data_IF_009446251324
#
_entry.id   IF_009446251324
#
_cell.length_a   1.000
_cell.length_b   1.000
_cell.length_c   1.000
_cell.angle_alpha   90.00
_cell.angle_beta   90.00
_cell.angle_gamma   90.00
#
_symmetry.space_group_name_H-M   'P 1'
#
loop_
_entity.id
_entity.type
_entity.pdbx_description
1 polymer ?
#
# COMPACT_ATOMS: atom_id res chain seq x y z
N UNK A 1 -11.47 -29.14 -16.96
CA UNK A 1 -11.11 -29.39 -15.29
C UNK A 1 -10.65 -28.52 -14.75
N UNK A 2 -11.45 -27.21 -14.49
CA UNK A 2 -10.28 -25.52 -14.15
C UNK A 2 -11.20 -25.25 -12.85
N UNK A 3 -12.66 -26.02 -12.21
CA UNK A 3 -13.31 -25.54 -11.39
C UNK A 3 -12.14 -25.89 -10.07
N UNK A 4 -11.84 -26.86 -9.67
CA UNK A 4 -10.93 -27.02 -8.29
C UNK A 4 -9.80 -26.47 -7.86
N UNK A 5 -9.09 -25.53 -8.72
CA UNK A 5 -7.68 -24.79 -8.12
C UNK A 5 -8.78 -23.52 -7.23
N UNK A 6 -9.77 -22.61 -8.09
CA UNK A 6 -9.90 -21.34 -7.54
C UNK A 6 -10.80 -21.33 -6.11
N UNK A 7 -11.17 -22.74 -6.49
CA UNK A 7 -12.12 -22.66 -4.60
C UNK A 7 -11.65 -23.43 -3.34
N UNK A 8 -9.92 -23.45 -3.77
CA UNK A 8 -9.15 -23.74 -2.68
C UNK A 8 -8.58 -22.58 -2.58
N UNK A 9 -8.17 -21.78 -3.16
CA UNK A 9 -7.11 -20.29 -3.03
C UNK A 9 -8.47 -19.38 -2.54
N UNK A 10 -9.43 -19.17 -2.69
CA UNK A 10 -10.43 -18.70 -2.32
C UNK A 10 -10.82 -18.82 -0.65
N UNK A 11 -10.57 -19.97 -0.58
CA UNK A 11 -10.93 -20.84 0.82
C UNK A 11 -9.71 -20.97 1.91
N UNK A 12 -8.61 -21.31 1.22
CA UNK A 12 -7.39 -20.75 2.05
C UNK A 12 -7.09 -19.02 1.97
N UNK A 13 -7.29 -18.09 1.06
CA UNK A 13 -7.21 -16.78 1.60
C UNK A 13 -8.06 -16.47 2.44
N UNK A 14 -9.35 -17.20 2.40
CA UNK A 14 -10.60 -16.71 3.21
C UNK A 14 -10.27 -16.69 4.62
N UNK A 15 -9.25 -18.63 5.05
CA UNK A 15 -8.92 -19.00 6.16
C UNK A 15 -7.57 -18.32 6.72
N UNK A 16 -7.09 -17.56 5.52
CA UNK A 16 -5.72 -17.04 6.19
C UNK A 16 -6.47 -15.47 6.72
N UNK A 17 -7.15 -14.80 5.91
CA UNK A 17 -7.83 -13.66 6.39
C UNK A 17 -8.31 -13.67 7.72
N UNK A 18 -9.19 -14.83 8.39
CA UNK A 18 -9.63 -15.40 9.45
C UNK A 18 -9.10 -15.80 10.64
N UNK A 19 -7.75 -16.26 10.04
CA UNK A 19 -6.66 -16.47 10.96
C UNK A 19 -6.44 -15.19 11.79
N UNK A 20 -5.94 -15.63 13.29
CA UNK A 20 -5.71 -14.51 14.41
C UNK A 20 -4.28 -13.94 13.77
N UNK A 21 -3.72 -12.71 13.13
CA UNK A 21 -2.79 -11.68 13.35
C UNK A 21 -2.19 -11.46 15.11
N UNK A 22 -3.84 -10.49 14.97
CA UNK A 22 -4.14 -10.27 16.04
C UNK A 22 -5.09 -10.51 16.46
N UNK A 23 -4.99 -10.90 18.18
CA UNK A 23 -6.19 -11.32 19.10
C UNK A 23 -6.77 -9.89 19.55
N UNK A 24 -5.32 -8.47 19.60
CA UNK A 24 -5.64 -7.47 20.16
C UNK A 24 -4.55 -6.12 19.85
N UNK A 25 -5.33 -5.02 19.57
CA UNK A 25 -5.08 -4.09 18.80
C UNK A 25 -3.53 -4.07 18.91
N UNK A 26 -2.99 -3.42 17.90
CA UNK A 26 -1.52 -2.90 17.41
C UNK A 26 -0.97 -2.08 18.88
N UNK A 27 -2.01 -1.14 18.58
CA UNK A 27 -1.32 0.12 19.82
C UNK A 27 -1.88 0.05 20.82
N UNK A 28 -2.78 -0.45 21.85
CA UNK A 28 -3.20 -0.62 22.86
C UNK A 28 -3.47 -2.30 23.48
N UNK A 29 -3.52 -3.34 22.14
CA UNK A 29 -4.00 -4.27 22.69
C UNK A 29 -5.50 -4.82 23.30
N UNK A 30 -5.90 -4.16 22.81
CA UNK A 30 -7.48 -4.63 22.93
C UNK A 30 -8.25 -5.39 22.05
N UNK A 31 -8.66 -6.63 22.74
CA UNK A 31 -9.05 -7.65 21.94
C UNK A 31 -10.30 -7.55 20.69
N UNK A 32 -11.05 -6.19 20.28
CA UNK A 32 -11.91 -5.73 19.98
C UNK A 32 -11.47 -5.29 18.01
N UNK A 33 -10.83 -6.27 17.51
CA UNK A 33 -10.42 -5.83 16.44
C UNK A 33 -11.88 -5.07 15.39
N UNK A 34 -11.50 -4.12 14.77
CA UNK A 34 -12.55 -3.91 13.71
C UNK A 34 -11.49 -3.55 12.31
N UNK A 35 -13.15 -3.60 11.14
CA UNK A 35 -12.65 -3.00 10.03
C UNK A 35 -12.00 -1.76 9.55
N UNK A 36 -11.16 -2.01 9.39
CA UNK A 36 -10.21 -0.06 9.17
C UNK A 36 -9.87 -0.57 7.41
N UNK A 37 -10.32 0.99 6.98
CA UNK A 37 -10.54 1.01 5.34
C UNK A 37 -9.24 1.90 5.08
N UNK A 38 -8.41 1.43 4.20
CA UNK A 38 -6.91 2.38 3.66
C UNK A 38 -7.06 3.67 3.40
N UNK A 39 -8.62 3.91 1.89
CA UNK A 39 -9.03 4.75 1.83
C UNK A 39 -10.52 5.42 2.80
N UNK A 40 -10.71 6.87 2.62
CA UNK A 40 -12.15 6.95 3.75
C UNK A 40 -13.04 6.43 3.04
N UNK A 41 -14.03 6.04 3.38
CA UNK A 41 -15.07 5.55 2.69
C UNK A 41 -15.83 6.74 2.70
N UNK A 42 -15.77 8.20 2.60
CA UNK A 42 -16.52 9.79 1.70
C UNK A 42 -16.20 9.37 0.58
N UNK A 43 -14.02 9.54 0.52
CA UNK A 43 -13.85 9.54 -1.05
C UNK A 43 -14.16 8.48 -2.32
N UNK A 44 -14.14 7.31 -1.03
CA UNK A 44 -14.99 5.78 -2.24
C UNK A 44 -15.93 5.74 -2.61
N UNK A 45 -17.05 6.52 -1.82
CA UNK A 45 -18.31 6.79 -2.25
C UNK A 45 -18.30 7.29 -3.80
N UNK A 46 -17.47 8.18 -3.54
CA UNK A 46 -17.23 9.53 -4.76
C UNK A 46 -17.06 8.81 -6.56
N UNK A 47 -16.45 7.23 -6.13
CA UNK A 47 -16.18 6.59 -7.77
C UNK A 47 -17.49 5.27 -7.66
N UNK A 48 -17.80 4.59 -7.09
CA UNK A 48 -18.89 3.97 -7.24
C UNK A 48 -19.95 3.47 -5.96
N UNK A 49 -20.64 2.53 -5.85
CA UNK A 49 -21.20 1.59 -5.02
C UNK A 49 -20.19 0.34 -5.08
N UNK A 50 -19.56 -0.10 -5.99
CA UNK A 50 -19.03 -0.97 -6.35
C UNK A 50 -17.79 -0.81 -6.79
N UNK A 51 -16.55 -1.47 -6.40
CA UNK A 51 -15.08 -1.07 -7.08
C UNK A 51 -14.05 -2.55 -7.73
N UNK A 52 -13.92 -2.37 -8.83
CA UNK A 52 -12.86 -3.21 -9.23
C UNK A 52 -12.06 -3.33 -8.33
N UNK A 53 -11.50 -3.81 -7.28
CA UNK A 53 -10.38 -4.71 -6.97
C UNK A 53 -9.40 -5.62 -7.76
N UNK A 54 -8.35 -4.73 -8.67
CA UNK A 54 -7.38 -5.33 -9.19
C UNK A 54 -6.18 -5.38 -7.97
N UNK A 55 -4.86 -6.07 -7.49
CA UNK A 55 -3.57 -5.94 -7.63
C UNK A 55 -3.28 -6.82 -8.72
N UNK A 56 -2.19 -6.22 -8.89
CA UNK A 56 -1.19 -6.80 -9.76
C UNK A 56 -1.46 -8.28 -9.88
N UNK A 57 -1.00 -8.86 -8.64
CA UNK A 57 -0.92 -9.98 -8.23
C UNK A 57 -2.19 -11.12 -8.84
N UNK A 58 -3.59 -10.85 -8.73
CA UNK A 58 -4.10 -11.09 -9.77
C UNK A 58 -4.57 -11.33 -10.77
N UNK A 59 -4.21 -10.17 -11.70
CA UNK A 59 -4.08 -10.00 -13.18
C UNK A 59 -3.15 -11.44 -13.62
N UNK A 60 -1.89 -11.48 -13.37
CA UNK A 60 -0.82 -12.41 -13.82
C UNK A 60 -1.47 -13.98 -13.15
N UNK A 61 -2.69 -14.03 -12.48
CA UNK A 61 -3.15 -15.19 -12.77
C UNK A 61 -4.42 -15.49 -13.09
N UNK A 62 -5.05 -14.83 -14.18
CA UNK A 62 -6.16 -14.85 -14.67
C UNK A 62 -7.33 -14.59 -13.96
N UNK A 63 -7.53 -14.27 -12.91
CA UNK A 63 -8.57 -13.82 -12.19
C UNK A 63 -9.40 -13.03 -12.90
N UNK A 64 -10.61 -12.51 -13.19
CA UNK A 64 -11.30 -11.46 -13.49
C UNK A 64 -11.58 -10.65 -12.44
N UNK A 65 -11.57 -9.52 -12.70
CA UNK A 65 -11.93 -7.95 -12.17
C UNK A 65 -12.57 -8.55 -10.96
N UNK A 66 -12.16 -8.36 -9.61
CA UNK A 66 -12.85 -9.21 -8.58
C UNK A 66 -13.87 -7.83 -8.06
N UNK A 67 -15.22 -7.68 -8.80
CA UNK A 67 -16.41 -6.68 -8.10
C UNK A 67 -16.40 -6.83 -6.36
N UNK A 68 -16.43 -5.74 -5.94
CA UNK A 68 -16.40 -5.78 -4.63
C UNK A 68 -17.09 -4.56 -4.00
N UNK A 69 -18.20 -4.67 -3.08
CA UNK A 69 -18.67 -3.80 -2.36
C UNK A 69 -17.61 -2.83 -1.78
N UNK A 70 -17.82 -1.37 -2.01
CA UNK A 70 -16.83 -0.79 -1.67
C UNK A 70 -16.95 -0.72 0.26
N UNK A 71 -17.68 -1.38 0.98
CA UNK A 71 -17.48 -1.60 2.08
C UNK A 71 -16.42 -2.83 2.68
N UNK A 72 -15.87 -3.00 1.23
CA UNK A 72 -14.62 -4.37 1.53
C UNK A 72 -13.29 -3.57 0.47
N UNK A 73 -13.46 -2.42 0.11
CA UNK A 73 -12.52 -2.11 -0.32
C UNK A 73 -11.28 -1.39 0.33
N UNK A 74 -9.85 -2.45 0.32
CA UNK A 74 -8.66 -1.82 1.25
C UNK A 74 -9.00 -2.02 2.31
N UNK A 75 -9.37 -3.12 3.28
CA UNK A 75 -9.88 -3.49 4.46
C UNK A 75 -8.71 -4.13 4.71
N UNK A 76 -8.34 -4.42 6.63
CA UNK A 76 -7.46 -4.38 7.13
C UNK A 76 -8.02 -4.45 8.44
N UNK A 77 -7.47 -5.45 9.39
CA UNK A 77 -7.94 -5.60 10.55
C UNK A 77 -6.52 -5.62 11.63
N UNK A 78 -6.69 -4.37 12.26
CA UNK A 78 -5.12 -4.39 12.90
C UNK A 78 -5.58 -3.64 13.83
N UNK A 79 -6.45 -2.62 14.25
CA UNK A 79 -6.60 -1.66 15.58
C UNK A 79 -8.60 -2.23 15.51
N UNK A 80 -8.60 -1.50 17.06
CA UNK A 80 -9.32 -1.25 18.26
C UNK A 80 -10.26 0.11 17.18
N UNK A 81 -11.64 0.25 17.87
CA UNK A 81 -12.24 1.43 17.43
C UNK A 81 -11.56 2.85 17.88
N UNK A 82 -10.86 2.65 18.79
CA UNK A 82 -10.75 3.70 19.89
C UNK A 82 -9.18 4.35 18.95
N UNK A 83 -8.62 3.19 18.47
CA UNK A 83 -7.41 3.73 17.85
C UNK A 83 -7.76 3.73 16.31
N UNK A 84 -8.18 3.42 15.98
CA UNK A 84 -8.50 3.95 14.55
C UNK A 84 -9.30 5.26 14.32
N UNK A 85 -10.37 5.51 15.13
CA UNK A 85 -10.81 6.58 15.26
C UNK A 85 -9.59 8.08 15.84
N UNK A 86 -8.62 7.80 16.57
CA UNK A 86 -7.73 8.56 17.17
C UNK A 86 -6.44 9.09 16.34
N UNK A 87 -6.53 7.85 15.68
CA UNK A 87 -5.01 8.00 14.78
C UNK A 87 -5.47 8.27 13.19
N UNK A 88 -6.88 8.69 12.72
CA UNK A 88 -7.18 8.89 11.48
C UNK A 88 -8.00 10.20 11.53
N UNK A 89 -8.98 10.45 12.57
CA UNK A 89 -9.50 11.94 13.18
C UNK A 89 -9.17 12.83 11.48
N UNK A 90 -7.70 13.26 11.40
CA UNK A 90 -7.63 14.25 10.39
C UNK A 90 -8.09 13.68 9.05
N UNK A 91 -7.36 12.72 8.54
CA UNK A 91 -7.81 12.26 7.39
C UNK A 91 -9.40 11.67 6.97
N UNK A 92 -9.67 11.28 7.81
CA UNK A 92 -11.31 10.63 7.75
C UNK A 92 -11.82 11.93 7.80
N UNK A 93 -11.77 12.99 7.84
CA UNK A 93 -13.03 14.34 7.98
C UNK A 93 -13.17 15.12 6.72
N UNK A 94 -13.38 14.76 6.07
CA UNK A 94 -13.53 15.67 5.08
C UNK A 94 -13.45 17.20 4.53
N UNK A 95 -13.46 17.84 6.34
CA UNK A 95 -13.89 19.48 6.05
C UNK A 95 -12.14 19.46 6.29
N UNK A 96 -11.63 18.65 6.34
CA UNK A 96 -10.24 19.06 6.87
C UNK A 96 -9.15 19.47 5.95
N UNK A 97 -9.49 18.92 4.63
CA UNK A 97 -9.08 18.79 3.01
C UNK A 97 -8.30 20.45 2.36
N UNK A 98 -9.38 21.04 2.84
CA UNK A 98 -9.62 22.26 2.69
C UNK A 98 -8.79 23.31 3.32
N UNK A 99 -8.22 22.60 4.40
CA UNK A 99 -7.01 23.44 5.38
C UNK A 99 -5.60 22.98 5.06
N UNK A 100 -4.95 24.27 4.69
CA UNK A 100 -3.64 24.06 4.27
C UNK A 100 -2.93 23.35 5.81
N UNK A 101 -3.16 23.65 6.95
CA UNK A 101 -2.49 23.41 8.11
C UNK A 101 -2.98 21.86 8.17
N UNK A 102 -3.69 21.06 7.53
CA UNK A 102 -3.82 19.90 8.24
C UNK A 102 -3.00 18.87 6.78
N UNK A 103 -2.30 19.55 6.30
CA UNK A 103 -1.80 18.66 5.03
C UNK A 103 -0.94 17.89 5.88
N UNK A 104 0.06 18.14 6.45
CA UNK A 104 0.89 17.57 6.59
C UNK A 104 0.17 15.96 7.47
N UNK A 105 -0.60 16.52 8.67
CA UNK A 105 -0.96 15.29 9.58
C UNK A 105 -1.91 14.38 8.37
N UNK A 106 -2.95 14.78 7.32
CA UNK A 106 -2.81 13.83 6.34
C UNK A 106 -1.66 13.39 5.77
N UNK A 107 -0.71 13.46 5.47
CA UNK A 107 0.32 13.14 4.30
C UNK A 107 0.33 11.71 5.60
N UNK A 108 0.85 12.38 6.84
CA UNK A 108 1.09 11.25 7.82
C UNK A 108 0.34 10.03 8.06
N UNK A 109 -1.05 10.43 8.44
CA UNK A 109 -2.40 9.57 8.72
C UNK A 109 -2.07 9.02 7.57
N UNK A 110 -2.28 8.77 6.29
CA UNK A 110 -1.90 8.36 4.85
C UNK A 110 -1.12 7.17 4.82
N UNK A 111 0.16 7.49 5.42
CA UNK A 111 1.62 6.64 5.36
C UNK A 111 1.04 5.49 6.11
N UNK A 112 0.73 6.20 7.30
CA UNK A 112 0.27 5.07 8.40
C UNK A 112 -0.56 4.33 8.07
N UNK A 113 -1.61 4.25 7.32
CA UNK A 113 -2.40 3.28 7.08
C UNK A 113 -2.05 2.41 5.62
N UNK A 114 -1.21 3.43 4.94
CA UNK A 114 -0.24 2.50 3.71
C UNK A 114 0.58 1.32 4.39
N UNK A 115 1.36 1.55 5.56
CA UNK A 115 2.43 0.46 6.46
C UNK A 115 1.27 -0.49 7.27
N UNK A 116 0.39 0.15 7.53
CA UNK A 116 -0.77 -0.95 8.56
C UNK A 116 -1.21 -1.70 7.32
N UNK A 117 -1.29 -1.76 6.43
CA UNK A 117 -2.00 -2.45 5.17
C UNK A 117 -1.25 -3.09 4.60
N UNK A 118 -0.06 -2.35 4.27
CA UNK A 118 0.78 -3.71 3.94
C UNK A 118 1.22 -4.83 5.32
N UNK A 119 1.38 -4.31 6.42
CA UNK A 119 1.66 -5.38 7.84
C UNK A 119 0.30 -6.57 7.36
N UNK A 120 -0.63 -6.32 7.14
CA UNK A 120 -1.88 -6.97 7.61
C UNK A 120 -1.48 -7.89 5.95
N UNK A 121 -1.42 -7.30 5.21
CA UNK A 121 -1.37 -7.76 3.65
C UNK A 121 0.00 -9.19 3.39
N UNK A 122 1.16 -8.55 4.09
CA UNK A 122 2.14 -9.56 4.42
C UNK A 122 1.78 -10.50 5.32
N UNK A 123 1.42 -10.33 6.03
CA UNK A 123 1.07 -11.62 7.35
C UNK A 123 -0.24 -12.91 6.75
N UNK A 124 -0.89 -11.97 5.80
CA UNK A 124 -2.33 -12.98 5.44
C UNK A 124 -1.39 -13.57 4.18
N UNK A 125 -0.53 -12.91 3.21
CA UNK A 125 0.47 -13.96 2.53
C UNK A 125 1.16 -15.31 3.46
N UNK A 126 1.67 -14.71 4.25
CA UNK A 126 2.35 -15.52 5.59
C UNK A 126 2.17 -17.02 5.70
N UNK A 127 0.79 -16.59 6.35
CA UNK A 127 -0.49 -17.51 6.25
C UNK A 127 -1.16 -18.40 5.16
N UNK A 128 -1.41 -17.80 4.38
CA UNK A 128 -1.32 -18.72 2.85
C UNK A 128 0.25 -19.64 2.50
N UNK A 129 0.90 -18.96 2.49
CA UNK A 129 2.23 -19.56 2.59
C UNK A 129 2.52 -20.86 3.29
N UNK A 130 1.99 -20.70 4.80
CA UNK A 130 1.92 -21.55 5.77
C UNK A 130 1.01 -23.03 5.20
N UNK A 131 0.17 -22.88 4.47
CA UNK A 131 -0.53 -23.98 4.07
C UNK A 131 0.14 -24.67 2.81
N UNK A 132 1.09 -24.31 2.72
CA UNK A 132 1.68 -25.30 1.28
C UNK A 132 3.07 -26.01 2.21
N UNK A 133 3.31 -27.33 1.26
CA UNK A 133 4.80 -27.80 1.21
C UNK A 133 5.94 -27.30 1.62
N UNK A 134 6.21 -26.84 2.85
CA UNK A 134 7.85 -26.35 3.49
C UNK A 134 8.70 -27.06 2.71
N UNK A 135 8.32 -28.17 2.34
CA UNK A 135 9.68 -29.24 1.58
C UNK A 135 10.20 -28.16 0.01
N UNK A 136 9.46 -27.91 -0.89
CA UNK A 136 9.45 -26.94 -1.81
C UNK A 136 10.21 -25.49 -1.36
N UNK A 137 11.35 -25.71 -2.03
CA UNK A 137 12.69 -24.44 -1.76
C UNK A 137 12.18 -22.97 -2.45
N UNK A 138 11.00 -22.78 -2.95
CA UNK A 138 10.51 -21.84 -3.73
C UNK A 138 9.08 -21.12 -2.81
N UNK A 139 8.57 -22.16 -2.13
CA UNK A 139 7.64 -21.59 -1.00
C UNK A 139 8.92 -21.51 0.28
N UNK A 140 9.79 -22.06 1.07
CA UNK A 140 10.96 -21.53 2.06
C UNK A 140 11.26 -19.96 1.94
N UNK A 141 11.47 -20.15 0.39
CA UNK A 141 12.79 -19.04 -0.29
C UNK A 141 11.23 -17.46 0.01
N UNK A 142 10.24 -17.98 -0.16
CA UNK A 142 8.74 -17.03 0.00
C UNK A 142 8.80 -16.63 1.50
N UNK A 143 8.62 -18.01 2.21
CA UNK A 143 8.19 -17.86 3.53
C UNK A 143 9.52 -16.82 4.01
N UNK A 144 10.57 -16.85 3.89
CA UNK A 144 12.23 -16.01 4.31
C UNK A 144 11.62 -14.75 4.01
N UNK A 145 11.50 -14.05 2.83
CA UNK A 145 11.55 -12.88 2.26
C UNK A 145 10.13 -12.65 3.23
N UNK A 146 8.84 -13.16 2.85
CA UNK A 146 7.58 -12.08 3.47
C UNK A 146 7.74 -12.77 5.25
N UNK A 147 8.56 -12.99 5.63
CA UNK A 147 9.17 -13.07 7.27
C UNK A 147 10.28 -11.56 7.38
N UNK A 148 10.97 -11.40 6.51
CA UNK A 148 11.96 -9.94 6.45
C UNK A 148 11.15 -8.94 6.27
N UNK A 149 10.15 -9.16 5.29
CA UNK A 149 9.50 -7.68 4.75
C UNK A 149 8.82 -7.67 6.10
N UNK A 150 7.77 -8.62 6.84
CA UNK A 150 7.08 -7.94 8.09
C UNK A 150 7.69 -7.32 9.24
N UNK A 151 9.66 -7.85 8.99
CA UNK A 151 9.79 -7.37 10.26
C UNK A 151 10.49 -5.77 9.90
N UNK A 152 10.78 -5.55 8.93
CA UNK A 152 11.32 -4.13 8.47
C UNK A 152 9.73 -3.78 8.14
N UNK A 153 8.66 -3.72 8.04
CA UNK A 153 7.55 -2.56 7.71
C UNK A 153 6.97 -2.57 9.23
N UNK A 154 7.27 -3.50 10.32
CA UNK A 154 6.84 -3.10 11.47
C UNK A 154 7.56 -1.88 12.09
N UNK A 155 8.82 -1.85 11.67
CA UNK A 155 9.85 -1.10 12.28
C UNK A 155 9.00 0.68 11.62
N UNK A 156 9.26 0.33 10.16
CA UNK A 156 8.39 1.35 9.86
C UNK A 156 7.10 1.81 9.94
N UNK A 157 6.57 0.85 10.46
CA UNK A 157 5.35 1.05 11.22
C UNK A 157 5.52 2.14 12.76
N UNK A 158 6.43 2.03 13.61
CA UNK A 158 6.68 2.22 14.57
C UNK A 158 7.38 4.14 14.41
N UNK A 159 8.02 3.82 13.18
CA UNK A 159 8.70 4.85 12.93
C UNK A 159 7.56 6.10 12.86
N UNK A 160 6.60 5.71 11.52
CA UNK A 160 5.28 6.85 11.46
C UNK A 160 4.51 6.79 12.36
N UNK A 161 4.21 5.93 13.06
CA UNK A 161 4.07 6.49 14.19
C UNK A 161 4.00 7.21 15.29
N UNK A 162 5.66 7.05 15.93
CA UNK A 162 6.11 8.35 16.35
C UNK A 162 6.28 9.66 16.11
N UNK A 163 5.79 9.55 14.50
CA UNK A 163 5.72 10.41 13.57
C UNK A 163 4.43 11.67 14.05
N UNK A 164 3.15 10.82 14.19
CA UNK A 164 2.04 11.48 14.17
C UNK A 164 1.38 12.49 15.28
N UNK A 165 2.89 12.91 16.17
CA UNK A 165 2.73 13.17 17.21
C UNK A 165 3.54 14.08 17.62
N UNK A 166 4.75 14.07 16.75
CA UNK A 166 6.13 14.97 16.30
C UNK A 166 5.98 16.44 15.23
N UNK A 167 5.85 17.46 15.58
CA UNK A 167 5.62 18.14 14.57
C UNK A 167 6.59 18.86 13.57
N UNK A 168 7.55 18.51 14.10
CA UNK A 168 8.94 18.82 13.64
C UNK A 168 9.76 17.65 12.23
N UNK A 169 9.06 16.58 12.54
CA UNK A 169 8.69 15.21 11.56
C UNK A 169 7.82 15.77 10.56
N UNK A 170 7.97 15.69 9.34
CA UNK A 170 7.31 16.12 8.84
C UNK A 170 7.72 15.37 7.30
N UNK A 171 6.02 14.44 6.40
CA UNK A 171 6.70 14.10 5.17
C UNK A 171 6.72 15.39 3.71
N UNK A 172 7.15 15.23 2.77
CA UNK A 172 8.15 15.80 2.15
C UNK A 172 7.09 15.54 1.09
N UNK A 173 6.12 16.43 0.34
CA UNK A 173 5.42 16.53 -1.04
C UNK A 173 6.18 16.75 -1.85
N UNK A 174 6.04 15.55 -2.95
CA UNK A 174 6.83 15.38 -4.53
C UNK A 174 5.99 16.23 -5.30
N UNK A 175 4.68 15.86 -5.56
CA UNK A 175 3.54 15.88 -6.21
C UNK A 175 2.56 16.35 -5.75
N UNK A 176 1.73 17.56 -5.68
CA UNK A 176 0.41 17.46 -5.24
C UNK A 176 -0.52 18.48 -6.71
N UNK A 177 -1.84 17.63 -7.18
CA UNK A 177 -2.12 18.29 -7.86
C UNK A 177 -4.18 18.11 -7.32
N UNK A 178 -4.84 19.34 -7.54
CA UNK A 178 -5.75 19.38 -8.22
C UNK A 178 -6.90 19.39 -9.16
N UNK A 179 -7.44 18.23 -8.84
CA UNK A 179 -8.52 18.30 -10.50
C UNK A 179 -9.94 18.62 -9.88
N UNK A 180 -10.44 19.27 -11.29
CA UNK A 180 -11.65 19.98 -11.03
C UNK A 180 -12.88 19.12 -11.57
N UNK A 181 -12.60 17.48 -11.65
CA UNK A 181 -13.56 16.61 -12.00
C UNK A 181 -13.08 15.58 -10.95
N UNK A 182 -14.05 14.41 -10.43
CA UNK A 182 -13.97 13.53 -9.79
C UNK A 182 -13.47 12.61 -10.54
N UNK A 183 -12.31 11.61 -10.74
CA UNK A 183 -11.35 11.05 -11.19
C UNK A 183 -12.50 9.60 -11.20
N UNK A 184 -12.15 8.48 -12.12
CA UNK A 184 -12.77 7.36 -11.82
C UNK A 184 -12.16 5.77 -11.38
N UNK A 185 -11.14 6.71 -10.20
CA UNK A 185 -9.88 6.05 -9.35
C UNK A 185 -9.75 6.65 -8.19
N UNK A 186 -10.03 5.19 -7.29
CA UNK A 186 -9.59 5.64 -6.18
C UNK A 186 -8.56 4.95 -5.99
N UNK A 187 -7.30 5.30 -5.01
CA UNK A 187 -5.91 4.63 -5.36
C UNK A 187 -4.98 5.04 -3.85
N UNK A 188 -4.68 4.15 -2.95
CA UNK A 188 -3.60 4.79 -2.19
C UNK A 188 -2.52 3.33 -1.74
N UNK A 189 -1.37 4.10 -1.41
CA UNK A 189 -0.47 2.72 -1.11
C UNK A 189 0.94 3.16 -1.04
N UNK A 190 2.47 2.43 -0.91
CA UNK A 190 3.13 3.31 -1.11
C UNK A 190 4.13 1.96 -1.97
N UNK A 191 5.13 2.51 -2.14
CA UNK A 191 6.69 1.34 -2.73
C UNK A 191 7.96 1.73 -2.44
N UNK A 192 8.51 0.66 -2.26
CA UNK A 192 10.04 1.05 -1.90
C UNK A 192 10.72 1.93 -3.25
N UNK A 193 11.47 2.52 -3.14
CA UNK A 193 11.85 3.77 -4.38
C UNK A 193 13.52 3.48 -4.30
N UNK A 194 14.24 3.39 -3.18
CA UNK A 194 15.63 3.10 -3.20
C UNK A 194 16.40 2.01 -1.73
N UNK A 195 16.87 1.60 -2.14
CA UNK A 195 17.46 0.91 -0.87
C UNK A 195 19.65 1.08 -0.93
N UNK A 196 19.59 1.39 0.29
CA UNK A 196 21.08 2.04 0.35
C UNK A 196 21.99 0.86 0.81
N UNK A 197 22.58 -0.24 -0.05
CA UNK A 197 23.60 -0.54 0.14
C UNK A 197 24.98 -0.07 0.83
N UNK A 198 24.76 -0.71 2.28
CA UNK A 198 26.24 -0.76 2.69
C UNK A 198 27.34 -1.73 1.89
N UNK A 199 28.16 -1.51 2.34
CA UNK A 199 29.30 -2.81 2.00
C UNK A 199 29.53 -3.39 2.71
N UNK A 200 28.36 -4.93 2.56
CA UNK A 200 28.49 -6.11 3.41
C UNK A 200 27.38 -6.35 3.41
N UNK A 201 26.53 -7.57 3.72
CA UNK A 201 25.31 -8.24 3.67
C UNK A 201 24.81 -8.25 4.73
N UNK A 202 24.94 -6.92 5.14
CA UNK A 202 23.76 -6.03 6.01
C UNK A 202 22.93 -5.15 6.01
N UNK A 203 21.70 -5.41 5.41
CA UNK A 203 20.64 -4.23 5.75
C UNK A 203 20.15 -4.29 7.05
N UNK A 204 20.71 -2.77 7.05
CA UNK A 204 20.03 -2.14 8.16
C UNK A 204 18.66 -1.63 8.03
N UNK A 205 17.59 -2.10 8.48
CA UNK A 205 16.33 -1.78 8.20
C UNK A 205 16.05 0.25 8.15
N UNK A 206 17.03 0.72 8.78
CA UNK A 206 16.93 1.89 8.64
C UNK A 206 17.00 2.70 7.34
N UNK A 207 16.77 2.47 6.52
CA UNK A 207 17.23 2.56 4.78
C UNK A 207 16.76 2.18 3.38
N UNK A 208 15.12 1.70 4.11
CA UNK A 208 14.46 2.07 2.56
C UNK A 208 13.51 3.55 2.69
N UNK A 209 13.72 4.25 1.58
CA UNK A 209 12.89 5.59 1.13
C UNK A 209 12.09 4.91 0.50
N UNK A 210 10.74 5.29 1.46
CA UNK A 210 9.60 4.83 0.47
C UNK A 210 8.81 6.17 -0.32
N UNK A 211 8.03 5.96 -1.34
CA UNK A 211 6.82 7.05 -1.89
C UNK A 211 5.86 6.19 -1.77
N UNK A 212 4.96 7.37 -1.15
CA UNK A 212 3.40 7.37 -0.81
C UNK A 212 2.94 7.97 -1.96
N UNK A 213 1.39 6.96 -2.49
CA UNK A 213 0.89 8.10 -3.91
C UNK A 213 -0.89 8.23 -2.82
N UNK A 214 -1.46 8.79 -3.39
CA UNK A 214 -3.14 8.73 -2.78
C UNK A 214 -3.80 9.02 -4.00
N UNK A 215 -4.26 8.96 -5.10
CA UNK A 215 -5.63 9.42 -5.91
C UNK A 215 -6.85 9.44 -4.77
N UNK A 216 -7.42 10.99 -4.49
CA UNK A 216 -8.46 10.99 -3.42
C UNK A 216 -9.92 11.79 -4.41
N UNK A 217 -10.55 10.84 -5.09
CA UNK A 217 -11.51 11.36 -5.49
C UNK A 217 -12.73 11.94 -4.33
N UNK A 218 -13.58 13.33 -5.01
CA UNK A 218 -14.23 13.90 -3.84
C UNK A 218 -15.52 14.26 -4.72
N UNK A 219 -16.93 15.01 -4.51
CA UNK A 219 -17.90 14.99 -5.32
C UNK A 219 -17.82 15.96 -6.90
N UNK A 220 -16.92 16.87 -6.25
CA UNK A 220 -16.78 17.46 -8.17
C UNK A 220 -15.00 17.95 -8.18
N UNK A 221 -13.80 17.22 -7.33
CA UNK A 221 -13.08 17.62 -7.85
C UNK A 221 -11.95 16.13 -7.21
N UNK A 222 -10.35 15.86 -7.54
CA UNK A 222 -9.78 15.10 -7.40
C UNK A 222 -8.92 15.72 -6.45
N UNK A 223 -8.05 15.43 -5.08
CA UNK A 223 -6.70 15.40 -5.07
C UNK A 223 -5.44 14.65 -5.10
N UNK A 224 -4.89 14.26 -5.56
CA UNK A 224 -3.57 13.27 -5.91
C UNK A 224 -1.90 13.99 -5.18
N UNK A 225 -1.90 13.20 -4.43
CA UNK A 225 -0.48 13.08 -3.39
C UNK A 225 0.61 11.93 -3.74
N UNK A 226 1.41 13.00 -3.83
CA UNK A 226 2.84 11.91 -4.24
C UNK A 226 3.92 12.37 -2.95
N UNK A 227 4.49 11.74 -2.42
CA UNK A 227 5.06 12.20 -1.02
C UNK A 227 6.10 10.96 -0.20
N UNK A 228 7.23 11.62 0.37
CA UNK A 228 8.15 10.74 1.29
C UNK A 228 8.50 11.12 2.62
N UNK A 229 9.00 10.87 3.37
CA UNK A 229 9.43 11.12 4.35
C UNK A 229 11.12 11.40 4.25
N UNK A 230 11.63 10.93 3.25
CA UNK A 230 12.96 10.98 2.95
C UNK A 230 13.00 12.42 2.24
N UNK A 231 13.75 13.58 2.46
CA UNK A 231 14.11 14.57 1.89
C UNK A 231 14.94 14.81 0.73
N UNK A 232 16.17 13.76 0.65
CA UNK A 232 16.98 13.78 -0.62
C UNK A 232 16.07 13.26 -1.85
N UNK A 233 15.25 12.11 -1.82
CA UNK A 233 14.33 11.58 -2.39
C UNK A 233 13.40 12.83 -3.26
N UNK A 234 12.85 14.06 -1.37
CA UNK A 234 11.81 14.46 -2.49
C UNK A 234 12.44 15.62 -3.16
N UNK A 235 13.64 16.06 -2.66
CA UNK A 235 14.45 17.17 -3.58
C UNK A 235 14.26 16.21 -5.39
N UNK A 236 15.45 15.10 -5.27
CA UNK A 236 15.14 14.77 -6.80
C UNK A 236 14.12 14.43 -7.65
N UNK A 237 13.41 14.10 -6.96
CA UNK A 237 11.88 13.68 -7.39
C UNK A 237 11.36 15.03 -8.00
N UNK A 238 10.88 16.26 -6.93
CA UNK A 238 10.75 17.59 -7.20
C UNK A 238 11.60 17.66 -8.77
N UNK A 239 12.43 17.61 -8.62
CA UNK A 239 13.71 18.35 -9.88
C UNK A 239 13.14 17.23 -10.90
N UNK A 240 13.33 16.19 -10.97
CA UNK A 240 12.86 14.99 -12.19
C UNK A 240 11.31 15.82 -12.36
N UNK A 241 10.01 15.66 -11.54
CA UNK A 241 8.74 16.32 -12.32
C UNK A 241 8.48 18.14 -12.55
N UNK A 242 9.70 18.66 -12.20
CA UNK A 242 9.78 19.70 -12.63
C UNK A 242 9.96 20.38 -14.65
N UNK A 243 10.68 19.09 -14.64
CA UNK A 243 10.88 19.25 -16.11
C UNK A 243 9.71 18.43 -17.20
N UNK A 244 8.55 18.18 -16.56
CA UNK A 244 7.61 16.95 -17.04
C UNK A 244 6.39 18.11 -17.31
N UNK A 245 5.89 18.14 -18.22
CA UNK A 245 4.40 18.80 -18.46
C UNK A 245 3.01 17.79 -17.51
N UNK A 246 2.25 18.65 -17.16
CA UNK A 246 1.29 18.41 -16.34
C UNK A 246 0.68 16.58 -16.83
N UNK A 247 0.47 16.60 -18.15
CA UNK A 247 0.23 15.53 -18.65
C UNK A 247 0.84 13.92 -18.34
N UNK A 248 2.27 14.37 -18.61
CA UNK A 248 3.72 13.17 -18.49
C UNK A 248 3.22 13.14 -16.67
N UNK A 249 3.53 14.21 -16.18
CA UNK A 249 3.09 13.78 -14.48
C UNK A 249 2.46 12.62 -14.01
N UNK A 250 0.98 13.15 -14.50
CA UNK A 250 -0.34 12.21 -14.63
C UNK A 250 -0.16 10.75 -15.09
N UNK A 251 -0.17 10.59 -16.44
CA UNK A 251 0.48 9.30 -17.25
C UNK A 251 1.30 8.53 -16.18
N UNK A 252 2.83 9.38 -15.49
CA UNK A 252 3.79 8.99 -14.17
C UNK A 252 3.09 8.20 -13.68
N UNK A 253 2.03 8.99 -12.93
CA UNK A 253 1.51 8.34 -11.65
C UNK A 253 0.58 7.46 -11.84
N UNK A 254 -0.37 7.22 -13.10
CA UNK A 254 -1.07 6.02 -13.21
C UNK A 254 -0.56 5.03 -13.67
N UNK A 255 0.61 5.17 -14.33
CA UNK A 255 1.80 3.81 -14.13
C UNK A 255 1.83 3.12 -12.86
N UNK A 256 2.79 4.00 -11.92
CA UNK A 256 2.76 3.89 -10.76
C UNK A 256 1.84 3.05 -9.75
N UNK A 257 0.81 3.75 -9.89
CA UNK A 257 -0.19 2.54 -9.32
C UNK A 257 -0.50 1.96 -10.36
N UNK A 258 -0.58 1.33 -11.03
CA UNK A 258 -1.23 0.09 -12.24
C UNK A 258 0.20 -0.88 -11.74
N UNK A 259 1.25 -0.40 -10.95
CA UNK A 259 2.65 -0.92 -11.42
C UNK A 259 2.80 -1.64 -9.92
N UNK A 260 2.58 -0.56 -8.92
CA UNK A 260 3.10 -0.81 -7.93
C UNK A 260 2.38 -0.81 -6.62
N UNK A 261 1.26 -0.51 -6.66
CA UNK A 261 0.23 -0.28 -6.10
C UNK A 261 -0.84 -1.87 -5.89
N UNK A 262 -1.09 -2.17 -4.66
CA UNK A 262 -1.99 -3.84 -4.54
C UNK A 262 -3.23 -3.43 -4.62
N UNK A 263 -3.30 -2.29 -4.01
CA UNK A 263 -4.91 -1.75 -4.05
C UNK A 263 -4.98 -0.26 -4.80
N UNK A 264 -5.87 -0.34 -5.53
CA UNK A 264 -6.62 0.67 -6.80
C UNK A 264 -8.22 0.24 -6.76
N UNK A 265 -8.81 1.40 -6.50
CA UNK A 265 -10.12 1.09 -6.55
C UNK A 265 -10.86 1.97 -8.18
N UNK A 266 -11.73 1.36 -9.19
CA UNK A 266 -12.53 1.57 -10.33
C UNK A 266 -13.70 1.73 -10.48
N UNK A 267 -14.45 3.28 -10.48
CA UNK A 267 -15.81 3.23 -10.80
C UNK A 267 -16.48 2.11 -10.88
N UNK A 268 -17.30 1.51 -11.01
CA UNK A 268 -17.99 0.01 -11.71
C UNK A 268 -18.62 0.12 -12.99
N UNK A 269 -18.67 1.71 -12.94
CA UNK A 269 -19.49 2.10 -14.28
C UNK A 269 -18.85 2.27 -15.37
N UNK A 270 -17.05 2.56 -15.07
CA UNK A 270 -16.19 2.75 -15.72
C UNK A 270 -16.11 1.92 -16.88
N UNK A 271 -15.97 1.76 -18.02
CA UNK A 271 -15.82 1.05 -19.71
C UNK A 271 -14.62 -0.06 -19.05
N UNK A 272 -14.92 -1.04 -18.90
CA UNK A 272 -13.39 -1.72 -18.91
C UNK A 272 -12.42 -1.82 -19.89
N UNK A 273 -13.06 -1.59 -21.08
CA UNK A 273 -11.96 -1.45 -22.87
C UNK A 273 -11.51 -0.43 -22.74
N UNK A 274 -11.79 0.69 -21.90
CA UNK A 274 -10.88 1.61 -21.41
C UNK A 274 -9.72 2.22 -20.42
N UNK A 275 -9.94 0.59 -19.13
CA UNK A 275 -9.04 0.38 -18.73
C UNK A 275 -7.42 0.34 -19.24
N UNK A 276 -6.57 0.99 -19.23
CA UNK A 276 -5.06 0.98 -19.87
C UNK A 276 -5.25 -0.75 -19.48
N UNK A 277 -5.10 -1.36 -21.14
CA UNK A 277 -4.60 -3.01 -21.46
C UNK A 277 -3.00 -2.86 -20.07
N UNK A 278 -2.88 -3.30 -18.81
CA UNK A 278 -1.42 -3.33 -18.30
C UNK A 278 -0.45 -4.34 -19.47
N UNK A 279 -0.17 -3.37 -20.52
CA UNK A 279 1.01 -4.29 -21.42
C UNK A 279 2.22 -4.20 -21.03
N UNK A 280 3.11 -4.91 -19.88
CA UNK A 280 4.26 -4.73 -19.60
C UNK A 280 5.23 -4.00 -20.52
N UNK A 281 5.43 -2.34 -20.12
CA UNK A 281 6.29 -1.48 -20.85
C UNK A 281 7.56 -2.27 -20.70
N UNK A 282 8.73 -2.28 -21.62
CA UNK A 282 9.79 -2.28 -22.20
C UNK A 282 10.32 -1.37 -21.43
N UNK A 283 9.47 -0.06 -21.43
CA UNK A 283 10.08 1.57 -20.77
C UNK A 283 11.13 1.22 -19.20
N UNK A 284 12.20 1.91 -20.76
CA UNK A 284 13.43 1.87 -19.72
C UNK A 284 13.63 2.67 -18.36
N UNK A 285 12.91 3.86 -18.15
CA UNK A 285 12.74 4.95 -17.49
C UNK A 285 12.10 4.18 -16.22
N UNK A 286 11.11 3.44 -16.53
CA UNK A 286 9.98 2.46 -15.38
C UNK A 286 11.37 1.85 -14.80
N UNK A 287 11.47 0.61 -15.95
CA UNK A 287 12.84 -0.12 -15.22
C UNK A 287 13.97 0.32 -14.07
N UNK A 288 14.44 1.94 -14.25
CA UNK A 288 15.04 2.57 -13.46
C UNK A 288 14.44 2.63 -12.52
N UNK A 289 13.11 3.22 -12.32
CA UNK A 289 12.33 3.59 -11.11
C UNK A 289 12.17 2.17 -10.23
N UNK A 290 12.14 1.20 -10.95
CA UNK A 290 11.25 -0.34 -10.87
C UNK A 290 12.53 -1.32 -10.19
N UNK A 291 13.34 -0.88 -10.18
CA UNK A 291 14.34 -1.32 -9.83
C UNK A 291 14.33 -2.49 -8.53
N UNK A 292 14.20 -3.81 -9.12
CA UNK A 292 13.87 -5.02 -8.25
C UNK A 292 14.98 -5.51 -7.99
N UNK A 293 15.85 -4.80 -7.55
CA UNK A 293 17.01 -6.09 -6.48
C UNK A 293 16.36 -6.72 -5.21
N UNK A 294 16.56 -8.33 -5.36
CA UNK A 294 15.69 -8.65 -4.00
C UNK A 294 16.44 -7.91 -2.85
N UNK A 295 15.17 -7.47 -2.08
CA UNK A 295 15.93 -7.05 -0.65
C UNK A 295 16.19 -8.29 -0.65
N UNK A 296 18.04 -8.30 -0.06
CA UNK A 296 18.77 -9.19 0.28
C UNK A 296 18.62 -9.93 1.68
N UNK A 297 17.83 -10.65 1.81
CA UNK A 297 17.35 -11.28 3.55
C UNK A 297 18.81 -10.93 4.32
N UNK A 298 19.23 -10.56 4.82
CA UNK A 298 20.17 -9.97 6.11
C UNK A 298 20.18 -11.37 6.58
N UNK A 299 21.79 -11.62 6.41
CA UNK A 299 22.11 -13.31 7.05
C UNK A 299 22.17 -13.61 8.56
N UNK A 300 21.69 -12.45 9.20
CA UNK A 300 21.95 -12.61 11.03
C UNK A 300 20.05 -13.01 11.01
N UNK A 301 19.17 -12.91 10.29
CA UNK A 301 17.88 -13.00 10.66
C UNK A 301 17.17 -14.62 10.67
N UNK A 302 19.12 -15.27 9.92
CA UNK A 302 18.62 -16.52 9.68
C UNK A 302 19.11 -17.71 10.63
N UNK A 303 19.64 -17.20 11.77
CA UNK A 303 19.73 -18.29 13.09
C UNK A 303 18.99 -18.07 14.22
N UNK A 304 18.60 -16.88 14.58
CA UNK A 304 17.84 -16.65 15.67
C UNK A 304 16.33 -17.27 15.68
N UNK A 305 15.60 -17.30 14.12
CA UNK A 305 14.41 -17.32 13.99
C UNK A 305 13.92 -18.66 13.84
N UNK A 306 14.91 -19.93 13.47
CA UNK A 306 14.27 -21.35 12.98
C UNK A 306 13.85 -21.78 13.94
N UNK A 307 13.12 -21.47 15.18
CA UNK A 307 12.58 -22.10 16.26
C UNK A 307 10.69 -21.11 16.10
N UNK A 308 10.49 -20.78 14.56
CA UNK A 308 9.01 -20.26 14.80
C UNK A 308 8.36 -21.21 13.56
#
# INVERSE_FOLDING_TARGET
MKISALGSYKKIRNQSVSSKIVDSCLLCENEKIIASHTIPQFVLKCISNHAYKSSYQFELSGFEPNYINIDKAGVFYMLCKECDNKAFETYENPKNYSNPTNLNQILKEIAFKNALKKQYDIWVALNMLSEFDKSQSSIRDAIEHYTALFYANADEIQSIYDMLEDDEKNFHLIYRKKLDYTTPIAAQGEFPYKYNKDSGLKVSQNKISWINIAILPFEKQTEIFMFTNDVSLSKEKKAYFSTLTDTEKLKQINEMVFYELDDYFFDANYNKANLPQIHHPQNPTLKSLLCKTRIDVPNYLSEEYKSL
#
